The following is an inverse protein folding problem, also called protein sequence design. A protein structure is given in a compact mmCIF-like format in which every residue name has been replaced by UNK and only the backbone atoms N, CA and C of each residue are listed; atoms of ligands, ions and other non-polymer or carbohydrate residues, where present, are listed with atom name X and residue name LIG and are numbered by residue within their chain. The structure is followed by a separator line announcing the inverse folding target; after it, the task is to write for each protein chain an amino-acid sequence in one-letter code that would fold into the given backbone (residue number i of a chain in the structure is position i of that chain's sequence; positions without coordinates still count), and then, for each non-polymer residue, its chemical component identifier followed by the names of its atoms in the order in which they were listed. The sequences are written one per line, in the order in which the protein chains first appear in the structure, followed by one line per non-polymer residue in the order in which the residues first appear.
data_IF_081161390861
#
_entry.id   IF_081161390861
#
_cell.length_a   1.000
_cell.length_b   1.000
_cell.length_c   1.000
_cell.angle_alpha   90.00
_cell.angle_beta   90.00
_cell.angle_gamma   90.00
#
_symmetry.space_group_name_H-M   'P 1'
#
loop_
_entity.id
_entity.type
_entity.pdbx_description
1 polymer ?
#
# COMPACT_ATOMS: atom_id res chain seq x y z
N UNK A 1 13.31 -13.25 -15.71
CA UNK A 1 11.85 -12.94 -16.61
C UNK A 1 10.70 -12.58 -15.74
N UNK A 2 10.31 -13.34 -14.88
CA UNK A 2 8.98 -12.91 -14.06
C UNK A 2 8.75 -11.90 -13.21
N UNK A 3 10.23 -11.17 -12.57
CA UNK A 3 10.09 -9.75 -12.13
C UNK A 3 9.81 -8.71 -12.90
N UNK A 4 9.72 -8.97 -14.14
CA UNK A 4 9.74 -7.18 -15.18
C UNK A 4 8.37 -7.06 -15.05
N UNK A 5 7.61 -8.59 -14.83
CA UNK A 5 5.68 -8.36 -15.49
C UNK A 5 5.01 -7.82 -14.41
N UNK A 6 5.75 -7.75 -12.86
CA UNK A 6 4.76 -7.60 -11.42
C UNK A 6 4.24 -6.12 -11.88
N UNK A 7 5.32 -5.28 -12.17
CA UNK A 7 4.77 -4.32 -12.28
C UNK A 7 4.04 -3.45 -13.01
N UNK A 8 4.22 -3.68 -14.60
CA UNK A 8 2.65 -3.52 -15.89
C UNK A 8 1.69 -4.57 -15.27
N UNK A 9 1.86 -5.51 -14.61
CA UNK A 9 0.66 -6.26 -14.34
C UNK A 9 -0.40 -5.57 -13.46
N UNK A 10 0.31 -5.44 -12.32
CA UNK A 10 -0.25 -4.46 -11.00
C UNK A 10 -1.04 -3.04 -11.67
N UNK A 11 -0.25 -2.79 -11.99
CA UNK A 11 -0.29 -0.90 -13.06
C UNK A 11 -1.53 -1.45 -13.71
N UNK A 12 -1.43 -2.37 -14.46
CA UNK A 12 -3.34 -2.89 -15.61
C UNK A 12 -3.88 -3.34 -14.30
N UNK A 13 -4.08 -4.05 -13.54
CA UNK A 13 -4.84 -4.81 -12.37
C UNK A 13 -5.66 -3.30 -11.84
N UNK A 14 -4.79 -2.13 -11.20
CA UNK A 14 -5.04 -1.16 -10.68
C UNK A 14 -6.00 -0.70 -11.23
N UNK A 15 -5.53 -0.40 -13.19
CA UNK A 15 -6.91 0.44 -14.65
C UNK A 15 -7.57 -0.26 -14.85
N UNK A 16 -8.15 -1.83 -14.67
CA UNK A 16 -8.74 -2.97 -15.01
C UNK A 16 -9.67 -2.19 -13.62
N UNK A 17 -9.53 -2.21 -12.47
CA UNK A 17 -10.44 -1.83 -11.39
C UNK A 17 -10.93 -0.25 -11.52
N UNK A 18 -10.44 1.00 -12.42
CA UNK A 18 -10.68 2.05 -12.16
C UNK A 18 -11.65 1.63 -13.32
N UNK A 19 -11.38 0.87 -14.30
CA UNK A 19 -12.51 0.75 -15.62
C UNK A 19 -13.46 0.11 -15.53
N UNK A 20 -13.59 -1.02 -15.07
CA UNK A 20 -14.71 -2.06 -14.27
C UNK A 20 -15.55 -1.10 -13.59
N UNK A 21 -15.39 -0.27 -12.46
CA UNK A 21 -15.92 0.57 -11.86
C UNK A 21 -16.61 1.37 -12.81
N UNK A 22 -15.93 2.23 -13.53
CA UNK A 22 -16.50 3.42 -14.46
C UNK A 22 -17.33 3.29 -15.15
N UNK A 23 -17.61 1.40 -15.48
CA UNK A 23 -18.40 1.27 -17.00
C UNK A 23 -19.44 0.76 -15.84
N UNK A 24 -19.79 0.40 -14.75
CA UNK A 24 -20.78 -0.08 -13.58
C UNK A 24 -21.25 1.28 -12.96
N UNK A 25 -20.61 2.17 -12.75
CA UNK A 25 -21.08 2.86 -12.12
C UNK A 25 -21.02 4.63 -12.60
N UNK A 26 -20.47 4.78 -14.01
CA UNK A 26 -20.50 5.85 -14.50
C UNK A 26 -19.53 6.70 -14.07
N UNK A 27 -19.12 7.57 -14.80
CA UNK A 27 -18.35 8.87 -14.64
C UNK A 27 -18.53 9.74 -13.35
N UNK A 28 -19.29 9.75 -12.70
CA UNK A 28 -20.19 10.68 -12.13
C UNK A 28 -19.37 10.96 -10.68
N UNK A 29 -19.89 11.76 -9.60
CA UNK A 29 -19.46 11.56 -8.53
C UNK A 29 -19.51 10.15 -8.02
N UNK A 30 -20.16 9.26 -7.71
CA UNK A 30 -20.52 8.09 -7.19
C UNK A 30 -19.06 7.11 -8.13
N UNK A 31 -19.55 6.99 -9.17
CA UNK A 31 -18.05 5.81 -9.82
C UNK A 31 -16.85 6.52 -9.40
N UNK A 32 -16.81 7.82 -9.54
CA UNK A 32 -15.01 8.21 -9.33
C UNK A 32 -14.64 7.88 -7.35
N UNK A 33 -15.61 8.07 -6.73
CA UNK A 33 -16.03 7.65 -5.49
C UNK A 33 -15.52 6.23 -5.23
N UNK A 34 -16.10 5.58 -6.25
CA UNK A 34 -15.79 3.56 -6.06
C UNK A 34 -14.61 3.56 -6.56
N UNK A 35 -14.32 4.40 -7.50
CA UNK A 35 -13.20 3.58 -8.42
C UNK A 35 -11.87 4.34 -7.28
N UNK A 36 -11.55 5.58 -6.76
CA UNK A 36 -10.57 5.79 -5.90
C UNK A 36 -11.22 5.09 -4.61
N UNK A 37 -11.67 4.27 -4.23
CA UNK A 37 -12.05 3.49 -2.77
C UNK A 37 -11.51 2.11 -3.56
N UNK A 38 -11.76 1.63 -4.79
CA UNK A 38 -11.47 0.36 -5.24
C UNK A 38 -9.87 0.06 -5.07
N UNK A 39 -9.48 0.91 -5.74
CA UNK A 39 -8.42 1.23 -6.33
C UNK A 39 -7.06 1.02 -4.97
N UNK A 40 -7.98 1.96 -3.77
CA UNK A 40 -7.20 1.95 -2.42
C UNK A 40 -7.40 0.28 -1.74
N UNK A 41 -7.86 -0.15 -2.01
CA UNK A 41 -8.30 -1.58 -1.37
C UNK A 41 -7.65 -2.61 -2.38
N UNK A 42 -7.03 -2.60 -3.85
CA UNK A 42 -6.63 -2.90 -4.29
C UNK A 42 -5.17 -3.21 -4.19
N UNK A 43 -4.87 -1.59 -3.80
CA UNK A 43 -2.97 -1.63 -3.59
C UNK A 43 -2.85 -1.62 -2.19
N UNK A 44 -4.10 -1.71 -1.18
CA UNK A 44 -3.76 -2.76 0.01
C UNK A 44 -3.35 -3.75 0.14
N UNK A 45 -4.00 -4.44 -0.51
CA UNK A 45 -3.72 -5.98 -1.08
C UNK A 45 -2.33 -5.81 -1.42
N UNK A 46 -1.77 -5.59 -2.52
CA UNK A 46 -0.61 -5.19 -2.94
C UNK A 46 0.56 -5.16 -2.50
N UNK A 47 -0.12 -4.41 -1.38
CA UNK A 47 1.46 -3.75 -0.42
C UNK A 47 0.93 -5.18 0.67
N UNK A 48 0.00 -5.41 0.94
CA UNK A 48 0.19 -6.73 2.30
C UNK A 48 1.16 -8.01 1.62
N UNK A 49 0.64 -7.94 0.18
CA UNK A 49 1.58 -9.42 -0.45
C UNK A 49 2.91 -8.66 -0.55
N UNK A 50 3.08 -7.32 -0.89
CA UNK A 50 4.79 -7.04 -0.91
C UNK A 50 5.76 -7.54 0.58
N UNK A 51 4.52 -6.84 1.57
CA UNK A 51 5.15 -7.56 3.29
C UNK A 51 5.41 -8.61 2.96
N UNK A 52 4.70 -9.57 3.56
CA UNK A 52 4.90 -11.44 3.14
C UNK A 52 5.75 -11.26 2.17
N UNK A 53 6.07 -11.60 1.39
CA UNK A 53 7.41 -11.72 0.17
C UNK A 53 8.53 -11.16 0.67
N UNK A 54 8.43 -9.66 1.01
CA UNK A 54 9.83 -9.27 2.27
C UNK A 54 10.04 -10.24 3.34
N UNK A 55 9.51 -10.26 3.71
CA UNK A 55 9.33 -11.40 5.35
C UNK A 55 9.79 -12.66 5.01
N UNK A 56 9.10 -12.92 4.05
CA UNK A 56 9.86 -14.83 3.14
C UNK A 56 11.47 -14.27 2.98
N UNK A 57 12.14 -13.42 2.71
CA UNK A 57 13.48 -12.76 2.32
C UNK A 57 13.53 -13.21 0.98
N UNK A 58 12.37 -13.02 -0.09
CA UNK A 58 12.50 -13.89 -1.14
C UNK A 58 13.14 -12.48 -1.84
N UNK A 59 13.46 -12.85 -3.25
CA UNK A 59 14.29 -11.52 -4.25
C UNK A 59 13.28 -11.01 -5.09
N UNK A 60 12.18 -11.32 -4.93
CA UNK A 60 10.86 -10.55 -5.61
C UNK A 60 10.01 -9.44 -4.89
N UNK A 61 10.67 -9.29 -3.84
CA UNK A 61 10.01 -8.39 -2.66
C UNK A 61 10.19 -6.81 -3.14
N UNK A 62 11.78 -6.48 -4.06
CA UNK A 62 11.62 -4.82 -4.14
C UNK A 62 11.10 -5.08 -5.94
N UNK A 63 10.49 -6.21 -6.35
CA UNK A 63 9.62 -5.85 -7.49
C UNK A 63 7.92 -5.60 -7.17
N UNK A 64 7.88 -6.40 -6.44
CA UNK A 64 5.98 -6.25 -5.47
C UNK A 64 5.97 -4.98 -4.75
N UNK A 65 7.24 -4.52 -4.05
CA UNK A 65 7.23 -3.11 -3.58
C UNK A 65 6.68 -1.99 -4.80
N UNK A 66 7.87 -2.11 -5.78
CA UNK A 66 7.61 -1.70 -7.11
C UNK A 66 5.88 -1.35 -7.69
N UNK A 67 5.47 -3.16 -7.63
CA UNK A 67 4.22 -3.08 -8.10
C UNK A 67 3.07 -2.21 -7.01
N UNK A 68 3.63 -2.23 -5.67
CA UNK A 68 2.37 -1.69 -4.86
C UNK A 68 2.44 -0.59 -5.31
N UNK A 69 3.82 0.70 -5.66
CA UNK A 69 3.85 1.86 -6.00
C UNK A 69 3.18 2.28 -6.99
N UNK A 70 2.99 1.47 -8.33
CA UNK A 70 2.46 1.47 -9.08
C UNK A 70 0.78 1.58 -9.53
N UNK A 71 0.59 0.85 -8.46
CA UNK A 71 -0.97 0.88 -8.23
C UNK A 71 -1.26 1.73 -7.41
N UNK A 72 -0.45 2.30 -6.47
CA UNK A 72 -1.19 2.91 -5.58
C UNK A 72 -1.05 4.42 -6.04
N UNK A 73 -0.21 4.54 -6.90
CA UNK A 73 -0.14 5.74 -8.15
C UNK A 73 -1.59 6.20 -8.89
N UNK A 74 -1.83 5.08 -9.87
CA UNK A 74 -3.26 4.64 -9.74
C UNK A 74 -4.22 5.11 -9.44
N UNK A 75 -4.40 4.79 -8.16
CA UNK A 75 -4.81 5.10 -6.99
C UNK A 75 -5.83 6.82 -6.52
N UNK A 76 -4.15 7.05 -6.46
CA UNK A 76 -3.83 8.89 -6.57
C UNK A 76 -4.76 9.20 -7.78
N UNK A 77 -4.31 8.59 -9.16
CA UNK A 77 -5.09 9.40 -10.61
C UNK A 77 -6.29 9.51 -10.75
N UNK A 78 -6.98 7.87 -9.35
CA UNK A 78 -8.47 8.02 -9.18
C UNK A 78 -9.27 9.18 -8.49
N UNK A 79 -8.55 9.22 -7.42
CA UNK A 79 -8.36 10.15 -6.39
C UNK A 79 -8.55 11.47 -6.64
N UNK A 80 -7.45 11.82 -7.81
CA UNK A 80 -7.89 13.12 -8.56
C UNK A 80 -8.82 13.57 -9.58
N UNK A 81 -9.25 12.23 -10.18
CA UNK A 81 -10.83 12.55 -10.84
C UNK A 81 -11.49 12.72 -10.15
N UNK A 82 -12.03 12.46 -8.90
CA UNK A 82 -12.67 12.49 -8.22
C UNK A 82 -12.95 13.89 -7.81
N UNK A 83 -11.58 14.76 -7.59
CA UNK A 83 -12.00 16.26 -7.57
C UNK A 83 -12.38 17.07 -8.61
N UNK A 84 -12.46 17.02 -10.04
CA UNK A 84 -12.59 17.19 -11.20
C UNK A 84 -14.31 17.23 -11.12
N UNK A 85 -14.68 16.16 -11.01
CA UNK A 85 -16.55 15.54 -10.93
C UNK A 85 -17.35 15.93 -9.78
N UNK A 86 -16.12 16.25 -8.24
CA UNK A 86 -16.82 15.75 -7.06
C UNK A 86 -16.55 17.34 -6.43
N UNK A 87 -17.19 18.62 -6.32
CA UNK A 87 -17.11 20.00 -5.65
C UNK A 87 -17.10 19.85 -3.92
N UNK A 88 -17.69 18.52 -2.90
CA UNK A 88 -17.29 18.23 -2.11
C UNK A 88 -15.83 17.62 -1.85
N UNK A 89 -15.85 16.43 -2.76
CA UNK A 89 -14.52 16.43 -2.68
C UNK A 89 -13.31 17.31 -2.43
N UNK A 90 -13.42 17.77 -3.50
CA UNK A 90 -12.59 19.03 -4.04
C UNK A 90 -12.23 19.87 -3.04
N UNK A 91 -13.49 20.09 -2.19
CA UNK A 91 -12.94 21.10 -0.79
C UNK A 91 -12.76 20.44 -0.18
N UNK A 92 -13.06 19.07 0.45
CA UNK A 92 -12.33 18.20 1.45
C UNK A 92 -11.12 17.94 1.27
N UNK A 93 -10.50 17.96 0.11
CA UNK A 93 -9.03 17.77 -0.43
C UNK A 93 -8.25 18.92 -0.16
N UNK A 94 -8.83 20.19 -0.88
CA UNK A 94 -8.00 21.45 -0.62
C UNK A 94 -8.19 21.74 0.49
N UNK A 95 -8.77 21.20 1.70
CA UNK A 95 -8.52 22.03 2.94
C UNK A 95 -7.08 21.05 3.03
N UNK A 96 -5.76 22.22 4.53
CA UNK A 96 -4.98 22.09 4.34
C UNK A 96 -4.59 20.58 5.22
N UNK A 97 -5.46 19.68 5.56
CA UNK A 97 -5.50 18.21 6.31
C UNK A 97 -4.94 17.54 5.52
N UNK A 98 -6.56 17.68 4.13
CA UNK A 98 -6.54 17.07 3.18
C UNK A 98 -5.40 16.72 2.04
N UNK A 99 -4.83 17.94 1.88
CA UNK A 99 -3.80 17.86 0.92
C UNK A 99 -2.32 17.24 1.54
N UNK A 100 -1.94 17.75 2.87
CA UNK A 100 -0.71 16.99 4.01
C UNK A 100 -1.24 15.35 3.81
N UNK A 101 -2.33 15.45 4.33
CA UNK A 101 -2.26 13.14 4.12
C UNK A 101 -1.93 12.61 3.09
N UNK A 102 -2.60 13.08 1.89
CA UNK A 102 -2.36 12.87 0.49
C UNK A 102 -1.10 12.74 0.06
N UNK A 103 -0.59 14.33 0.30
CA UNK A 103 1.31 14.35 -0.08
C UNK A 103 1.96 13.05 0.72
N UNK A 104 1.78 13.18 2.01
CA UNK A 104 2.21 12.63 3.17
C UNK A 104 1.92 11.02 2.53
N UNK A 105 0.92 10.34 2.46
CA UNK A 105 1.04 9.54 1.43
C UNK A 105 1.40 9.03 -0.03
N UNK A 106 1.64 9.86 -0.68
CA UNK A 106 2.21 9.27 -1.50
C UNK A 106 3.83 9.70 -1.51
N UNK A 107 4.67 10.70 -0.78
CA UNK A 107 5.60 10.54 -0.43
C UNK A 107 6.24 8.81 0.17
N UNK A 108 5.40 8.38 1.27
CA UNK A 108 5.57 7.09 1.89
C UNK A 108 5.71 6.01 0.89
N UNK A 109 4.77 6.33 -0.02
CA UNK A 109 4.60 5.11 -0.86
C UNK A 109 5.97 4.91 -2.20
N UNK A 110 6.91 6.63 -3.04
CA UNK A 110 7.89 6.29 -3.40
C UNK A 110 9.15 6.07 -1.71
N UNK A 111 9.24 6.46 -0.83
CA UNK A 111 9.65 6.19 -0.05
C UNK A 111 10.33 5.02 -0.18
N UNK A 112 8.95 3.33 0.31
CA UNK A 112 8.86 2.33 -0.21
C UNK A 112 9.62 1.99 -1.10
N UNK A 113 9.30 2.35 -2.36
CA UNK A 113 9.64 2.15 -3.77
C UNK A 113 11.36 2.54 -3.87
N UNK A 114 11.79 3.30 -3.35
CA UNK A 114 13.45 3.99 -3.67
C UNK A 114 14.24 2.80 -2.26
N UNK A 115 13.42 2.49 -1.19
CA UNK A 115 14.19 1.71 -0.32
C UNK A 115 14.08 0.34 -0.54
N UNK A 116 13.45 0.06 -1.44
CA UNK A 116 12.91 -1.65 -1.60
C UNK A 116 14.51 -2.56 -1.88
N UNK A 117 15.49 -1.67 -2.19
CA UNK A 117 16.35 -2.74 -2.80
C UNK A 117 17.82 -2.06 -1.76
N UNK A 118 17.77 -1.01 -0.76
CA UNK A 118 18.53 -0.91 -0.12
C UNK A 118 19.17 -1.58 0.70
N UNK A 119 20.49 -1.68 0.78
CA UNK A 119 21.35 -2.40 1.41
C UNK A 119 22.27 -1.57 2.83
N UNK A 120 22.10 -0.56 2.81
CA UNK A 120 22.24 -0.05 3.94
C UNK A 120 21.84 0.21 4.62
N UNK A 121 22.29 0.09 5.92
CA UNK A 121 21.84 0.26 7.54
C UNK A 121 20.28 1.11 7.55
N UNK A 122 20.67 2.69 7.20
CA UNK A 122 19.82 3.68 6.87
C UNK A 122 18.20 3.53 5.66
N UNK A 123 18.83 3.14 5.10
CA UNK A 123 18.11 2.82 3.34
C UNK A 123 16.98 1.39 4.34
N UNK A 124 17.44 0.75 5.14
CA UNK A 124 16.54 -0.66 5.49
C UNK A 124 16.37 -0.21 6.57
N UNK A 125 16.19 0.88 7.45
CA UNK A 125 15.80 1.27 9.16
C UNK A 125 14.54 2.23 8.12
N UNK A 126 14.67 2.98 7.19
CA UNK A 126 13.80 3.95 6.33
C UNK A 126 12.55 3.20 5.70
N UNK A 127 13.16 2.52 4.97
CA UNK A 127 12.01 1.54 4.21
C UNK A 127 11.01 0.67 5.57
N UNK A 128 11.53 0.49 6.61
CA UNK A 128 10.79 -0.26 7.78
C UNK A 128 9.52 0.87 8.41
N UNK A 129 10.58 2.52 8.46
CA UNK A 129 9.90 3.21 9.33
C UNK A 129 8.67 3.12 8.08
N UNK A 130 9.02 3.57 7.21
CA UNK A 130 7.76 4.18 5.89
C UNK A 130 6.74 3.18 5.55
N UNK A 131 7.05 1.66 5.65
CA UNK A 131 6.37 0.54 6.00
C UNK A 131 5.47 0.56 6.76
N UNK A 132 5.61 1.06 7.78
CA UNK A 132 5.00 0.61 9.04
C UNK A 132 3.89 1.78 9.29
N UNK A 133 4.27 2.65 9.14
CA UNK A 133 3.35 4.18 8.87
C UNK A 133 2.00 3.65 7.72
N UNK A 134 2.50 3.39 6.68
CA UNK A 134 2.02 3.10 5.20
C UNK A 134 0.54 1.48 5.80
N UNK A 135 1.49 0.40 6.47
CA UNK A 135 0.78 -0.09 7.21
C UNK A 135 -0.49 0.24 7.93
N UNK A 136 -0.37 1.35 8.94
CA UNK A 136 -1.06 1.54 10.10
C UNK A 136 -2.21 2.48 8.85
N UNK A 137 -1.92 3.41 8.23
CA UNK A 137 -2.91 4.23 7.47
C UNK A 137 -3.52 3.55 6.61
N UNK A 138 -3.21 2.16 5.91
CA UNK A 138 -4.35 1.43 5.17
C UNK A 138 -5.20 0.79 6.15
N UNK A 139 -4.61 0.22 7.43
CA UNK A 139 -5.52 -0.44 8.57
C UNK A 139 -6.68 0.23 8.59
N UNK A 140 -6.24 1.80 9.25
CA UNK A 140 -7.08 2.49 10.05
C UNK A 140 -8.21 3.58 8.70
N UNK A 141 -7.88 3.06 7.19
CA UNK A 141 -8.62 3.45 6.10
C UNK A 141 -9.92 1.91 5.60
N UNK A 142 -9.07 0.73 6.07
CA UNK A 142 -10.09 -0.21 5.74
C UNK A 142 -10.51 -0.89 7.07
N UNK A 143 -10.23 -0.39 8.52
CA UNK A 143 -11.08 -0.34 9.87
C UNK A 143 -12.20 0.61 9.64
N UNK A 144 -12.04 2.06 9.28
CA UNK A 144 -13.46 3.22 8.90
C UNK A 144 -14.31 2.56 7.67
N UNK A 145 -13.71 1.61 6.93
CA UNK A 145 -14.48 0.98 5.35
C UNK A 145 -15.02 -0.14 6.32
N UNK A 146 -15.03 -0.86 7.28
CA UNK A 146 -15.57 -2.39 7.90
C UNK A 146 -16.50 -1.34 8.94
N UNK A 147 -16.37 -0.28 9.99
CA UNK A 147 -17.65 -0.07 10.13
C UNK A 147 -18.64 0.93 9.81
N UNK A 148 -18.20 0.72 8.50
CA UNK A 148 -19.27 1.84 7.49
C UNK A 148 -19.86 0.69 6.77
N UNK A 149 -20.13 -0.81 7.49
CA UNK A 149 -20.50 -2.45 6.58
C UNK A 149 -19.95 -2.27 5.70
N UNK A 150 -18.69 -2.19 5.18
CA UNK A 150 -17.64 -2.89 4.03
C UNK A 150 -17.22 -4.10 4.15
N UNK A 151 -18.19 -5.18 4.07
CA UNK A 151 -17.39 -6.75 4.34
C UNK A 151 -16.26 -6.97 4.08
N UNK A 152 -15.74 -6.37 2.67
CA UNK A 152 -14.69 -6.41 1.76
C UNK A 152 -12.85 -6.20 2.64
N UNK A 153 -13.97 -4.84 3.47
CA UNK A 153 -12.81 -4.00 4.01
C UNK A 153 -12.41 -4.42 5.52
N UNK A 154 -13.21 -5.70 5.92
CA UNK A 154 -12.83 -6.41 6.75
C UNK A 154 -12.13 -7.43 6.76
N UNK A 155 -12.17 -8.01 5.84
CA UNK A 155 -10.90 -9.18 4.79
C UNK A 155 -9.50 -8.89 4.50
N UNK A 156 -9.84 -7.61 4.00
CA UNK A 156 -8.30 -6.89 3.54
C UNK A 156 -7.67 -6.38 4.94
N UNK A 157 -8.28 -6.03 5.99
CA UNK A 157 -7.78 -5.49 7.25
C UNK A 157 -7.35 -6.85 7.88
N UNK A 158 -8.05 -7.90 8.18
CA UNK A 158 -7.63 -9.22 8.58
C UNK A 158 -6.45 -9.72 7.77
N UNK A 159 -6.27 -9.49 6.19
CA UNK A 159 -5.34 -10.02 5.78
C UNK A 159 -4.13 -9.08 5.95
N UNK A 160 -4.45 -7.46 5.83
CA UNK A 160 -3.61 -7.16 6.33
C UNK A 160 -2.33 -7.57 7.55
N UNK A 161 -3.36 -7.24 8.45
CA UNK A 161 -2.88 -7.92 9.72
C UNK A 161 -1.83 -8.98 10.12
N UNK A 162 -2.57 -10.34 9.58
CA UNK A 162 -1.39 -11.07 9.25
C UNK A 162 -0.52 -11.17 8.74
N UNK A 163 0.07 -9.76 7.59
CA UNK A 163 0.89 -9.86 7.02
C UNK A 163 1.54 -9.29 7.62
N UNK A 164 1.38 -8.19 8.69
CA UNK A 164 2.27 -7.45 9.41
C UNK A 164 2.96 -8.68 11.15
N UNK A 165 1.77 -9.06 10.94
CA UNK A 165 2.21 -10.32 12.18
C UNK A 165 3.45 -11.13 11.84
N UNK A 166 3.40 -11.45 10.56
CA UNK A 166 4.20 -12.06 9.63
C UNK A 166 5.60 -12.21 9.63
N UNK A 167 5.36 -10.56 8.68
CA UNK A 167 6.61 -9.46 8.96
C UNK A 167 7.63 -9.42 10.57
N UNK A 168 7.13 -9.50 11.35
CA UNK A 168 6.79 -8.93 12.91
C UNK A 168 7.72 -9.54 13.44
N UNK A 169 7.07 -10.89 13.12
CA UNK A 169 7.76 -12.18 13.78
C UNK A 169 8.80 -12.33 13.32
N UNK A 170 9.06 -12.44 11.71
CA UNK A 170 10.65 -13.11 11.04
C UNK A 170 11.72 -11.95 11.72
N UNK A 171 11.08 -10.59 11.90
CA UNK A 171 11.98 -9.36 11.91
C UNK A 171 12.24 -10.04 13.24
N UNK A 172 11.73 -9.83 14.35
CA UNK A 172 12.21 -11.15 15.51
C UNK A 172 13.09 -12.20 15.59
N UNK A 173 13.31 -13.29 15.28
CA UNK A 173 13.66 -14.41 15.05
C UNK A 173 15.08 -13.62 14.91
N UNK A 174 15.24 -13.04 13.29
CA UNK A 174 16.43 -12.38 12.71
C UNK A 174 17.08 -11.73 13.86
N UNK A 175 16.16 -11.12 14.65
CA UNK A 175 16.96 -10.49 15.31
C UNK A 175 17.85 -11.32 16.39
N UNK A 176 16.83 -12.00 17.10
CA UNK A 176 17.43 -12.97 18.15
C UNK A 176 18.49 -14.57 17.80
N UNK A 177 18.67 -14.29 16.06
CA UNK A 177 19.59 -15.20 16.06
C UNK A 177 21.49 -14.40 15.53
N UNK A 178 20.99 -13.36 15.75
CA UNK A 178 21.87 -12.30 15.29
C UNK A 178 22.63 -11.94 16.47
N UNK A 179 21.39 -12.20 17.75
CA UNK A 179 21.94 -11.61 19.20
C UNK A 179 22.91 -12.59 19.80
N UNK A 180 22.73 -14.40 19.18
CA UNK A 180 23.07 -15.46 19.63
C UNK A 180 24.68 -15.73 19.15
N UNK A 181 24.60 -15.50 17.59
CA UNK A 181 25.68 -14.99 16.90
C UNK A 181 27.10 -14.31 18.07
N UNK A 182 26.85 -13.00 18.19
CA UNK A 182 27.46 -11.99 18.94
C UNK A 182 27.60 -12.39 20.12
N UNK A 183 26.82 -13.11 20.75
CA UNK A 183 27.09 -13.80 22.06
C UNK A 183 28.01 -15.10 21.84
N UNK A 184 28.15 -15.37 20.97
CA UNK A 184 28.78 -16.88 20.59
C UNK A 184 30.76 -16.35 20.29
N UNK A 185 30.60 -15.46 19.39
CA UNK A 185 32.18 -15.22 19.30
C UNK A 185 32.75 -14.10 20.39
N UNK A 186 32.24 -13.54 21.59
CA UNK A 186 32.92 -13.35 22.66
C UNK A 186 32.87 -14.34 23.77
#
# INVERSE_FOLDING_TARGET
MRKRILVPAATFGALLVVALTLLAFGAGPEGTLLAARNTARFSSLVFSLALLVWAAGRAAAPALTWAFVSAHLVHYGAVFAQIFVNAEARAHLLATRGMVFSAAGLALALIIGFTASARSRAGTSLHRAAASIAALSFLMALVVGAIRGHRIDVALAAFLVASIAVAAHRAFIAHREMRRRCSAAN
#
